data_IF_077911803259
#
_entry.id   IF_077911803259
#
_cell.length_a   1.000
_cell.length_b   1.000
_cell.length_c   1.000
_cell.angle_alpha   90.00
_cell.angle_beta   90.00
_cell.angle_gamma   90.00
#
_symmetry.space_group_name_H-M   'P 1'
#
loop_
_entity.id
_entity.type
_entity.pdbx_description
1 polymer ?
#
# COMPACT_ATOMS: atom_id res chain seq x y z
N UNK A 1 40.72 70.82 -9.08
CA UNK A 1 39.70 70.90 -9.68
C UNK A 1 39.07 69.61 -9.13
N UNK A 2 38.71 69.36 -8.10
CA UNK A 2 37.47 67.91 -7.82
C UNK A 2 36.19 68.17 -8.72
N UNK A 3 36.05 66.91 -9.37
CA UNK A 3 35.03 66.78 -9.88
C UNK A 3 34.50 65.53 -9.51
N UNK A 4 33.65 65.66 -8.23
CA UNK A 4 33.10 64.65 -7.51
C UNK A 4 31.07 64.58 -7.84
N UNK A 5 30.77 64.09 -9.24
CA UNK A 5 29.77 63.77 -9.66
C UNK A 5 28.68 63.57 -8.54
N UNK A 6 27.17 63.91 -8.05
CA UNK A 6 26.02 63.11 -7.00
C UNK A 6 26.03 61.80 -7.32
N UNK A 7 25.79 60.41 -6.46
CA UNK A 7 25.40 60.15 -6.32
C UNK A 7 23.89 59.50 -6.51
N UNK A 8 23.10 59.38 -7.91
CA UNK A 8 21.68 59.03 -8.30
C UNK A 8 21.41 58.29 -7.42
N UNK A 9 20.60 58.57 -5.99
CA UNK A 9 19.45 57.91 -5.06
C UNK A 9 18.67 57.19 -5.96
N UNK A 10 18.58 55.71 -6.27
CA UNK A 10 17.37 54.82 -6.85
C UNK A 10 16.52 54.86 -5.93
N UNK A 11 15.13 55.35 -6.20
CA UNK A 11 13.81 55.03 -5.61
C UNK A 11 13.71 53.30 -5.64
N UNK A 12 13.74 52.76 -4.83
CA UNK A 12 12.76 51.41 -4.50
C UNK A 12 11.43 51.63 -4.40
N UNK A 13 10.99 51.20 -5.53
CA UNK A 13 9.31 51.04 -5.54
C UNK A 13 9.12 49.77 -4.48
N UNK A 14 7.93 49.83 -3.73
CA UNK A 14 7.49 48.86 -2.97
C UNK A 14 7.06 47.68 -3.88
N UNK A 15 7.33 46.42 -4.01
CA UNK A 15 6.94 45.30 -4.08
C UNK A 15 5.36 44.91 -3.85
N UNK A 16 4.31 44.61 -4.32
CA UNK A 16 3.65 44.16 -3.98
C UNK A 16 3.58 43.17 -3.36
N UNK A 17 2.92 42.49 -2.00
CA UNK A 17 2.82 41.26 -1.81
C UNK A 17 1.83 40.19 -2.15
N UNK A 18 2.42 39.67 -2.72
CA UNK A 18 1.80 38.79 -3.48
C UNK A 18 1.31 37.71 -2.85
N UNK A 19 -0.19 37.91 -1.98
CA UNK A 19 -0.37 36.33 -1.43
C UNK A 19 -0.86 35.46 -2.06
N UNK A 20 -0.16 34.38 -1.86
CA UNK A 20 0.13 33.03 -2.88
C UNK A 20 -1.21 32.77 -2.26
N UNK A 21 -2.31 32.45 -2.36
CA UNK A 21 -3.14 31.72 -2.17
C UNK A 21 -2.99 30.49 -2.43
N UNK A 22 -2.25 29.49 -1.84
CA UNK A 22 -2.23 27.74 -2.33
C UNK A 22 -3.29 27.77 -1.79
N UNK A 23 -5.02 27.32 -2.64
CA UNK A 23 -5.80 26.53 -2.76
C UNK A 23 -4.99 25.60 -2.07
N UNK A 24 -4.89 24.58 -1.44
CA UNK A 24 -4.91 23.23 -0.51
C UNK A 24 -5.87 22.46 -1.39
N UNK A 25 -5.76 21.84 -2.56
CA UNK A 25 -6.53 21.05 -3.38
C UNK A 25 -6.25 19.54 -2.72
N UNK A 26 -6.29 19.72 -1.23
CA UNK A 26 -6.88 18.16 -0.37
C UNK A 26 -7.90 17.34 -1.33
N UNK A 27 -7.18 16.44 -2.10
CA UNK A 27 -7.73 14.98 -2.40
C UNK A 27 -8.16 14.41 -1.36
N UNK A 28 -8.92 13.82 -1.28
CA UNK A 28 -9.79 13.04 -0.51
C UNK A 28 -9.19 12.07 -0.27
N UNK A 29 -9.23 11.45 1.23
CA UNK A 29 -7.86 9.87 1.14
C UNK A 29 -8.80 9.08 0.31
N UNK A 30 -7.75 8.34 -0.12
CA UNK A 30 -7.28 7.22 -0.84
C UNK A 30 -7.83 5.87 0.07
N UNK A 31 -7.99 4.34 -0.45
CA UNK A 31 -8.18 3.81 0.10
C UNK A 31 -7.07 2.54 -0.63
N UNK A 32 -6.13 1.99 -0.09
CA UNK A 32 -5.42 1.00 -1.31
C UNK A 32 -6.30 -0.67 -0.65
N UNK A 33 -6.38 -1.27 -1.56
CA UNK A 33 -6.90 -2.34 -1.70
C UNK A 33 -6.45 -3.36 -2.39
N UNK A 34 -6.60 -4.43 -2.13
CA UNK A 34 -6.19 -5.95 -2.58
C UNK A 34 -6.98 -5.88 -3.97
N UNK A 35 -6.22 -6.02 -5.16
CA UNK A 35 -6.92 -5.96 -6.42
C UNK A 35 -7.92 -7.25 -6.66
N UNK A 36 -7.49 -8.21 -6.12
CA UNK A 36 -8.67 -9.74 -6.09
C UNK A 36 -9.74 -9.24 -5.55
N UNK A 37 -9.95 -8.42 -4.34
CA UNK A 37 -11.08 -7.77 -3.42
C UNK A 37 -12.04 -7.09 -4.41
N UNK A 38 -11.16 -6.55 -5.24
CA UNK A 38 -12.51 -5.79 -6.39
C UNK A 38 -12.38 -6.32 -7.83
N UNK A 39 -12.95 -7.77 -7.82
CA UNK A 39 -13.29 -8.67 -8.70
C UNK A 39 -12.16 -8.85 -9.98
N UNK A 40 -10.70 -8.63 -9.62
CA UNK A 40 -9.81 -9.03 -10.64
C UNK A 40 -9.40 -10.11 -10.19
N UNK A 41 -9.02 -11.14 -11.80
CA UNK A 41 -8.52 -12.62 -11.45
C UNK A 41 -7.11 -12.78 -11.55
N UNK A 42 -6.37 -12.01 -10.08
CA UNK A 42 -4.76 -11.95 -9.75
C UNK A 42 -4.49 -12.74 -8.83
N UNK A 43 -5.85 -13.60 -8.31
CA UNK A 43 -4.71 -14.57 -7.15
C UNK A 43 -4.00 -15.64 -7.40
N UNK A 44 -3.30 -16.67 -6.99
CA UNK A 44 -2.36 -17.19 -7.18
C UNK A 44 -3.45 -18.64 -8.13
N UNK A 45 -4.39 -18.56 -8.43
CA UNK A 45 -5.37 -19.23 -9.13
C UNK A 45 -5.97 -19.05 -9.87
N UNK A 46 -6.05 -17.98 -10.65
CA UNK A 46 -5.84 -17.30 -11.32
C UNK A 46 -7.77 -16.82 -10.75
N UNK A 47 -8.04 -16.85 -10.13
CA UNK A 47 -9.60 -16.11 -9.39
C UNK A 47 -9.69 -14.93 -8.59
N UNK A 48 -10.31 -14.32 -8.82
CA UNK A 48 -11.22 -13.38 -7.92
C UNK A 48 -11.76 -13.72 -6.82
N UNK A 49 -11.36 -12.53 -6.02
CA UNK A 49 -12.45 -12.58 -4.22
C UNK A 49 -13.03 -11.50 -3.77
N UNK A 50 -14.20 -11.21 -5.02
CA UNK A 50 -14.75 -9.79 -5.07
C UNK A 50 -15.71 -9.54 -3.52
N UNK A 51 -15.34 -8.25 -3.23
CA UNK A 51 -16.36 -7.81 -2.00
C UNK A 51 -17.79 -7.14 -2.83
N UNK A 52 -18.89 -7.67 -2.13
CA UNK A 52 -19.98 -6.83 -1.68
C UNK A 52 -20.35 -5.78 -0.79
N UNK A 53 -20.26 -4.90 -0.66
CA UNK A 53 -19.69 -3.95 0.14
C UNK A 53 -20.32 -2.74 -0.18
N UNK A 54 -21.78 -1.89 0.59
CA UNK A 54 -21.94 -0.60 -0.26
C UNK A 54 -21.36 0.33 0.32
N UNK A 55 -20.39 0.78 0.95
CA UNK A 55 -19.56 1.61 1.42
C UNK A 55 -17.95 1.38 0.86
N UNK A 56 -17.95 0.25 0.14
CA UNK A 56 -16.87 0.38 -0.92
C UNK A 56 -17.02 0.78 -1.92
N UNK A 57 -18.19 0.17 -2.91
CA UNK A 57 -18.94 1.19 -3.87
C UNK A 57 -19.07 2.26 -4.26
N UNK A 58 -19.01 3.21 -2.70
CA UNK A 58 -19.36 4.26 -2.55
C UNK A 58 -18.08 5.10 -2.77
N UNK A 59 -17.08 4.45 -2.47
CA UNK A 59 -15.69 4.69 -2.47
C UNK A 59 -15.08 4.39 -4.06
N UNK A 60 -15.52 3.70 -4.63
CA UNK A 60 -14.61 3.58 -6.00
C UNK A 60 -15.60 3.96 -6.62
N UNK A 61 -17.02 4.82 -6.51
CA UNK A 61 -17.51 5.96 -7.21
C UNK A 61 -17.03 7.61 -7.39
N UNK A 62 -16.51 7.86 -5.82
CA UNK A 62 -15.50 7.98 -5.64
C UNK A 62 -13.99 8.48 -6.19
N UNK A 63 -13.56 7.66 -6.76
CA UNK A 63 -12.19 6.97 -7.66
C UNK A 63 -11.32 7.33 -6.30
N UNK A 64 -11.47 7.05 -5.21
CA UNK A 64 -10.71 6.75 -4.02
C UNK A 64 -10.40 5.36 -3.72
N UNK A 65 -10.72 5.13 -4.44
CA UNK A 65 -9.84 3.31 -4.49
C UNK A 65 -9.02 2.77 -4.97
N UNK A 66 -7.83 2.42 -4.62
CA UNK A 66 -6.67 1.58 -5.69
C UNK A 66 -6.50 0.23 -5.34
N UNK A 67 -6.62 -0.05 -6.61
CA UNK A 67 -6.90 -1.61 -6.55
C UNK A 67 -4.99 -2.12 -7.09
N UNK A 68 -4.31 -2.67 -6.41
CA UNK A 68 -3.39 -3.29 -6.18
C UNK A 68 -2.98 -4.80 -5.78
N UNK A 69 -2.00 -5.81 -6.63
CA UNK A 69 -2.05 -6.84 -6.22
C UNK A 69 0.03 -6.78 -6.13
N UNK A 70 0.20 -7.03 -4.90
CA UNK A 70 1.49 -6.92 -4.79
C UNK A 70 2.32 -8.33 -5.11
N UNK A 71 1.63 -9.39 -5.53
CA UNK A 71 2.63 -10.56 -6.37
C UNK A 71 2.62 -10.27 -7.59
N UNK A 72 1.48 -10.20 -8.33
CA UNK A 72 1.75 -9.57 -9.76
C UNK A 72 2.63 -8.80 -9.61
N UNK A 73 2.48 -7.62 -9.38
CA UNK A 73 3.73 -6.72 -9.55
C UNK A 73 4.62 -6.88 -9.12
N UNK A 74 5.17 -7.68 -8.26
CA UNK A 74 6.41 -7.61 -7.63
C UNK A 74 7.02 -8.88 -9.08
N UNK A 75 5.89 -9.28 -9.85
CA UNK A 75 7.08 -9.92 -11.33
C UNK A 75 6.11 -11.31 -11.06
N UNK A 76 5.20 -11.90 -10.35
CA UNK A 76 4.59 -13.09 -10.56
C UNK A 76 3.76 -13.55 -11.52
N UNK A 77 3.54 -14.60 -12.01
CA UNK A 77 2.52 -14.75 -13.43
C UNK A 77 1.60 -15.16 -12.33
N UNK A 78 -0.04 -15.06 -13.27
CA UNK A 78 -0.95 -15.48 -12.97
C UNK A 78 -1.39 -16.53 -14.27
N UNK A 79 -1.72 -17.80 -13.81
CA UNK A 79 -2.18 -18.43 -12.50
C UNK A 79 -0.93 -18.64 -11.73
N UNK A 80 -0.11 -18.88 -10.52
CA UNK A 80 1.29 -19.37 -9.90
C UNK A 80 1.12 -20.37 -9.12
N UNK A 81 2.30 -21.07 -8.98
CA UNK A 81 1.88 -21.56 -7.66
C UNK A 81 1.95 -21.67 -6.10
N UNK A 82 0.73 -21.91 -5.06
CA UNK A 82 0.92 -21.49 -4.29
C UNK A 82 2.48 -21.50 -3.29
N UNK A 83 2.38 -20.26 -2.39
CA UNK A 83 3.36 -20.05 -2.21
C UNK A 83 2.93 -19.60 -0.50
N UNK A 84 3.59 -20.29 0.68
CA UNK A 84 3.37 -19.77 2.12
C UNK A 84 5.01 -19.24 2.60
N UNK A 85 4.92 -18.10 3.57
CA UNK A 85 6.32 -17.91 4.51
C UNK A 85 6.80 -19.32 5.23
N UNK A 86 7.96 -19.38 4.88
CA UNK A 86 8.76 -20.90 5.91
C UNK A 86 9.32 -20.35 6.68
N UNK A 87 9.32 -20.97 8.21
CA UNK A 87 10.24 -20.50 9.10
C UNK A 87 9.65 -19.06 9.58
N UNK A 88 8.85 -18.18 9.29
CA UNK A 88 8.27 -17.09 10.37
C UNK A 88 7.20 -16.62 9.27
N UNK A 89 7.41 -15.35 9.60
CA UNK A 89 6.18 -14.82 8.81
C UNK A 89 6.89 -12.88 8.27
N UNK A 90 5.77 -12.32 8.15
CA UNK A 90 6.06 -11.02 6.92
C UNK A 90 7.34 -10.36 7.51
N UNK A 91 7.58 -9.76 8.78
CA UNK A 91 8.31 -9.08 9.48
C UNK A 91 9.67 -10.32 9.33
N UNK A 92 9.60 -11.52 9.72
CA UNK A 92 11.16 -12.23 9.93
C UNK A 92 11.42 -12.18 7.78
N UNK A 93 10.40 -12.42 7.14
CA UNK A 93 10.99 -12.39 5.94
C UNK A 93 11.67 -10.95 5.79
N UNK A 94 11.12 -9.79 5.92
CA UNK A 94 11.55 -8.28 5.89
C UNK A 94 12.87 -8.23 6.66
N UNK A 95 13.17 -9.03 7.69
CA UNK A 95 14.19 -8.92 8.08
C UNK A 95 15.39 -9.85 7.60
N UNK A 96 14.86 -10.76 7.01
CA UNK A 96 15.99 -11.62 6.30
C UNK A 96 16.18 -12.89 7.11
N UNK A 97 15.00 -13.36 8.26
CA UNK A 97 15.37 -14.53 9.05
C UNK A 97 14.24 -15.47 8.87
N UNK A 98 13.99 -14.81 7.74
CA UNK A 98 12.76 -16.10 6.81
C UNK A 98 12.65 -15.92 5.43
N UNK A 99 11.96 -17.11 4.83
CA UNK A 99 11.70 -16.80 3.31
C UNK A 99 10.22 -17.23 2.73
N UNK A 100 9.66 -16.87 1.81
CA UNK A 100 8.74 -16.92 0.98
C UNK A 100 8.79 -17.98 0.13
N UNK A 101 8.58 -19.34 -0.16
CA UNK A 101 9.04 -20.51 -0.75
C UNK A 101 6.99 -20.94 -1.67
N UNK A 102 7.74 -21.60 -2.74
CA UNK A 102 6.61 -22.41 -3.52
C UNK A 102 6.22 -23.87 -3.09
N UNK A 103 5.11 -24.19 -2.89
CA UNK A 103 5.24 -25.81 -2.58
C UNK A 103 6.13 -26.67 -2.95
N UNK A 104 6.88 -26.26 -4.23
CA UNK A 104 7.64 -26.79 -4.72
C UNK A 104 8.64 -26.85 -4.09
N UNK A 105 8.95 -25.71 -3.29
CA UNK A 105 10.12 -25.39 -3.05
C UNK A 105 11.37 -24.49 -3.21
N UNK A 106 10.58 -23.68 -4.75
CA UNK A 106 11.14 -22.73 -5.14
C UNK A 106 11.30 -21.06 -4.40
N UNK A 107 12.16 -20.96 -4.26
CA UNK A 107 12.33 -19.43 -3.47
C UNK A 107 12.39 -18.30 -3.98
N UNK A 108 10.88 -17.67 -4.06
CA UNK A 108 10.27 -16.43 -4.38
C UNK A 108 10.19 -15.06 -3.77
N UNK A 109 10.79 -15.63 -2.34
CA UNK A 109 11.40 -14.13 -1.60
C UNK A 109 11.43 -12.80 -1.99
N UNK A 110 12.77 -12.99 -3.24
CA UNK A 110 12.52 -11.30 -3.90
C UNK A 110 11.55 -10.96 -4.60
N UNK A 111 10.52 -11.61 -4.99
CA UNK A 111 9.04 -11.06 -5.90
C UNK A 111 8.25 -10.78 -4.57
N UNK A 112 8.03 -11.29 -3.26
CA UNK A 112 7.25 -10.55 -2.71
C UNK A 112 7.73 -9.72 -1.91
N UNK A 113 9.33 -9.27 -1.78
CA UNK A 113 9.55 -7.78 -1.35
C UNK A 113 9.65 -6.98 -2.14
N UNK A 114 9.88 -6.91 -3.54
CA UNK A 114 9.73 -6.31 -4.34
C UNK A 114 8.18 -5.81 -4.60
N UNK A 115 7.34 -6.72 -4.57
CA UNK A 115 5.71 -6.03 -4.43
C UNK A 115 5.54 -5.68 -3.55
N UNK A 116 5.94 -5.66 -2.20
CA UNK A 116 6.16 -5.04 -0.80
C UNK A 116 6.20 -3.56 -0.82
N UNK A 117 7.53 -3.24 -1.95
CA UNK A 117 8.00 -2.26 -2.05
C UNK A 117 7.39 -1.45 -2.41
N UNK A 118 6.59 -1.61 -3.85
CA UNK A 118 5.91 -1.21 -5.33
C UNK A 118 4.74 -0.69 -4.05
N UNK A 119 3.83 -1.41 -3.66
CA UNK A 119 2.87 -0.76 -2.25
C UNK A 119 3.09 0.07 -1.74
N UNK A 120 4.28 0.13 -1.16
CA UNK A 120 4.63 0.88 -0.06
C UNK A 120 4.75 2.08 -0.68
N UNK A 121 5.36 2.43 -1.83
CA UNK A 121 5.95 2.95 -2.82
C UNK A 121 4.33 4.18 -3.24
N UNK A 122 3.43 3.03 -3.55
CA UNK A 122 1.99 3.31 -4.11
C UNK A 122 1.01 4.35 -2.64
N UNK A 123 1.45 3.82 -2.06
CA UNK A 123 0.36 4.26 -0.68
C UNK A 123 0.99 5.72 -0.43
N UNK A 124 2.42 5.74 -1.11
CA UNK A 124 3.56 7.19 -0.39
C UNK A 124 3.23 8.26 -1.34
N UNK A 125 2.79 7.97 -2.85
CA UNK A 125 2.57 8.82 -3.87
C UNK A 125 1.48 9.26 -3.61
N UNK A 126 0.13 8.57 -3.21
CA UNK A 126 -1.09 9.30 -3.13
C UNK A 126 -1.26 8.81 -1.25
N UNK A 127 -0.21 9.29 -1.07
CA UNK A 127 -0.81 9.89 0.55
C UNK A 127 -1.74 9.07 1.41
N UNK A 128 -1.75 7.91 0.64
CA UNK A 128 -2.61 6.56 1.32
C UNK A 128 -1.76 6.35 2.73
N UNK A 129 -2.88 6.44 4.18
CA UNK A 129 -3.10 5.63 5.27
C UNK A 129 -3.50 4.63 5.98
N UNK A 130 -4.08 4.11 4.69
CA UNK A 130 -4.85 3.03 5.19
C UNK A 130 -5.22 2.28 4.07
N UNK A 131 -5.29 0.40 4.59
CA UNK A 131 -5.60 -0.71 3.21
C UNK A 131 -6.39 -1.94 3.92
N UNK A 132 -7.02 -2.25 2.60
CA UNK A 132 -7.63 -3.86 2.25
C UNK A 132 -6.80 -4.84 2.22
N UNK A 133 -6.41 -5.54 2.82
CA UNK A 133 -5.99 -6.83 1.96
C UNK A 133 -6.76 -7.73 1.94
N UNK A 134 -6.39 -9.33 1.46
CA UNK A 134 -6.84 -10.32 1.74
C UNK A 134 -6.14 -10.89 2.82
N UNK A 135 -7.01 -11.31 3.20
CA UNK A 135 -6.68 -12.45 4.43
C UNK A 135 -5.84 -13.69 4.25
N UNK A 136 -5.14 -14.15 5.32
CA UNK A 136 -4.71 -15.53 4.62
C UNK A 136 -3.27 -15.96 3.64
N UNK A 137 -3.09 -14.82 2.90
CA UNK A 137 -2.18 -14.21 1.68
C UNK A 137 -0.83 -14.00 2.54
N UNK A 138 0.48 -14.88 2.04
CA UNK A 138 1.36 -14.81 2.87
C UNK A 138 2.29 -13.13 2.32
N UNK A 139 1.43 -12.63 1.03
CA UNK A 139 1.50 -11.21 0.95
C UNK A 139 0.88 -10.28 2.02
N UNK A 140 -0.11 -10.55 1.70
CA UNK A 140 -1.69 -9.66 2.23
C UNK A 140 -2.29 -10.31 3.83
N UNK A 141 -2.02 -11.15 3.88
CA UNK A 141 -2.59 -11.87 5.31
C UNK A 141 -2.33 -10.09 6.31
N UNK A 142 -3.39 -9.93 7.09
CA UNK A 142 -3.21 -8.95 8.05
C UNK A 142 -3.22 -9.05 9.43
N UNK A 143 -4.42 -10.39 9.33
CA UNK A 143 -4.49 -11.56 11.52
C UNK A 143 -4.16 -12.60 10.83
N UNK A 144 -3.89 -13.14 10.08
CA UNK A 144 -3.34 -15.12 9.51
C UNK A 144 -2.98 -14.75 8.80
N UNK A 145 -1.90 -15.66 8.70
CA UNK A 145 -0.96 -16.23 7.36
C UNK A 145 -1.49 -17.88 7.60
N UNK A 146 -0.61 -18.26 6.38
CA UNK A 146 -0.63 -19.81 6.93
C UNK A 146 1.01 -20.11 7.28
N UNK A 147 1.67 -21.57 8.26
CA UNK A 147 2.53 -21.62 8.45
C UNK A 147 3.61 -22.65 8.32
N UNK A 148 3.44 -22.54 6.63
CA UNK A 148 4.24 -22.71 6.21
C UNK A 148 4.44 -24.28 5.62
N UNK A 149 3.60 -25.16 6.32
CA UNK A 149 3.53 -26.33 6.29
C UNK A 149 2.78 -26.74 4.93
N UNK A 150 2.59 -25.66 4.61
CA UNK A 150 1.25 -26.27 3.07
C UNK A 150 -0.16 -26.60 3.16
N UNK A 151 -0.47 -27.15 4.35
CA UNK A 151 -1.56 -27.67 5.07
C UNK A 151 -2.67 -27.22 5.31
N UNK A 152 -2.69 -25.85 4.79
CA UNK A 152 -3.83 -24.85 5.90
C UNK A 152 -4.18 -24.77 6.76
N UNK A 153 -2.80 -24.56 7.39
CA UNK A 153 -3.30 -24.42 8.94
C UNK A 153 -2.83 -23.04 9.14
N UNK A 154 -3.84 -22.19 9.58
CA UNK A 154 -3.65 -20.68 9.65
C UNK A 154 -2.95 -20.55 11.12
N UNK A 155 -1.78 -19.49 11.28
CA UNK A 155 -1.42 -18.69 12.50
C UNK A 155 -1.53 -17.41 12.73
N UNK A 156 -2.19 -16.84 13.82
CA UNK A 156 -1.58 -15.40 13.83
C UNK A 156 -0.45 -14.76 13.58
N UNK A 157 -0.31 -13.90 12.14
CA UNK A 157 0.90 -13.74 12.06
C UNK A 157 0.11 -12.46 10.73
N UNK A 158 1.19 -11.80 10.16
CA UNK A 158 1.19 -10.95 8.72
C UNK A 158 1.87 -11.85 8.06
N UNK A 159 1.62 -11.50 6.45
CA UNK A 159 2.55 -11.22 5.68
C UNK A 159 3.20 -10.25 4.85
N UNK A 160 3.68 -10.24 3.92
CA UNK A 160 5.42 -9.41 3.60
C UNK A 160 4.87 -7.79 3.64
N UNK A 161 3.91 -7.77 2.44
CA UNK A 161 2.87 -6.27 2.43
C UNK A 161 2.61 -6.06 3.26
N UNK A 162 1.97 -7.18 4.21
CA UNK A 162 0.98 -6.03 5.52
C UNK A 162 2.61 -5.38 6.22
N UNK A 163 3.26 -6.65 6.66
CA UNK A 163 4.33 -6.53 7.28
C UNK A 163 4.73 -4.81 6.74
N UNK A 164 5.33 -4.77 5.89
CA UNK A 164 6.16 -3.68 5.42
C UNK A 164 5.44 -2.51 5.28
N UNK A 165 4.21 -2.29 4.83
CA UNK A 165 3.09 -1.21 5.34
C UNK A 165 3.10 -0.48 6.12
N UNK A 166 2.69 -1.34 7.57
CA UNK A 166 2.25 -0.76 9.35
C UNK A 166 3.80 -0.68 9.45
N UNK A 167 4.99 -0.70 9.47
CA UNK A 167 6.10 -0.54 9.64
C UNK A 167 6.18 0.62 9.00
N UNK A 168 5.30 1.24 8.21
CA UNK A 168 5.65 2.63 8.16
C UNK A 168 4.70 3.02 8.40
N UNK A 169 3.84 2.61 9.29
CA UNK A 169 2.76 3.74 9.76
C UNK A 169 1.42 3.92 8.86
N UNK A 170 1.00 2.37 7.95
CA UNK A 170 -0.19 2.53 7.29
C UNK A 170 -0.72 1.48 8.20
N UNK A 171 -2.05 1.75 8.47
CA UNK A 171 -3.23 0.88 9.26
C UNK A 171 -3.82 -0.24 8.00
N UNK A 172 -3.44 -1.42 8.21
CA UNK A 172 -3.90 -2.66 7.23
C UNK A 172 -4.75 -3.23 8.21
N UNK A 173 -6.06 -3.49 7.25
CA UNK A 173 -7.31 -4.24 7.09
C UNK A 173 -7.41 -5.31 7.04
N UNK A 174 -8.27 -6.71 7.11
CA UNK A 174 -8.83 -7.51 6.07
C UNK A 174 -10.21 -7.10 5.59
N UNK A 175 -10.82 -8.11 5.02
CA UNK A 175 -11.96 -7.79 3.99
C UNK A 175 -13.38 -8.11 5.15
N UNK A 176 -13.02 -8.72 6.01
CA UNK A 176 -13.76 -8.53 7.07
C UNK A 176 -13.78 -7.50 8.36
N UNK A 177 -13.38 -6.54 7.97
CA UNK A 177 -13.08 -5.43 8.73
C UNK A 177 -12.68 -3.84 7.83
N UNK A 178 -13.74 -4.19 7.28
CA UNK A 178 -14.19 -3.11 6.00
C UNK A 178 -14.98 -1.78 6.34
N UNK A 179 -15.66 -2.02 7.44
CA UNK A 179 -16.66 -0.79 7.61
C UNK A 179 -15.54 0.45 8.77
N UNK A 180 -14.52 -1.06 9.86
CA UNK A 180 -13.79 -0.12 10.30
C UNK A 180 -12.34 0.27 9.55
N UNK A 181 -11.98 -0.13 8.33
CA UNK A 181 -11.24 0.53 7.61
C UNK A 181 -11.72 1.87 6.80
N UNK A 182 -12.91 1.93 6.38
CA UNK A 182 -13.71 3.17 5.98
C UNK A 182 -13.73 4.32 7.29
N UNK A 183 -14.24 3.96 8.36
CA UNK A 183 -14.32 4.83 9.23
C UNK A 183 -13.02 5.56 9.73
N UNK A 184 -11.68 4.47 9.52
CA UNK A 184 -11.04 5.01 9.78
C UNK A 184 -10.40 5.69 8.86
N UNK A 185 -10.56 5.62 7.66
CA UNK A 185 -10.18 6.46 6.31
C UNK A 185 -10.92 8.13 6.45
N UNK A 186 -11.72 8.22 7.29
CA UNK A 186 -12.85 9.70 7.60
C UNK A 186 -12.05 10.05 8.38
N UNK A 187 -11.22 9.37 9.61
CA UNK A 187 -10.83 9.91 10.76
C UNK A 187 -9.09 10.48 10.02
N UNK A 188 -8.59 10.51 8.97
CA UNK A 188 -7.46 10.21 8.23
C UNK A 188 -7.10 12.04 7.67
N UNK A 189 -8.22 12.97 8.13
CA UNK A 189 -7.63 14.37 7.51
C UNK A 189 -6.69 14.77 8.27
#
# INVERSE_FOLDING_TARGET
>A
MDNRQPATRIKQLPVPAFKLQIKSTTSLPKLLVSACLLGNPVRYDGKAKSLDHDGLEQLLEQGRVIGFCPEVAGGLPVPRPAAECISGDGDAVIAGSARVETRAGEDVTDYFLAGAKQALTLCRQHYMTVAVLTETSPSCGSGQIYDGSFSRRPIAASGVTTALLRQHGIRVFNQHQLDEAISCLATSQ
#
